data_IF_873177110708
#
_entry.id   IF_873177110708
#
_cell.length_a   1.000
_cell.length_b   1.000
_cell.length_c   1.000
_cell.angle_alpha   90.00
_cell.angle_beta   90.00
_cell.angle_gamma   90.00
#
_symmetry.space_group_name_H-M   'P 1'
#
loop_
_entity.id
_entity.type
_entity.pdbx_description
1 polymer ?
#
# COMPACT_ATOMS: atom_id res chain seq x y z
N UNK A 1 17.02 9.83 -11.50
CA UNK A 1 15.19 8.95 -11.25
C UNK A 1 14.88 9.69 -12.70
N UNK A 2 14.24 9.35 -13.43
CA UNK A 2 13.10 10.00 -14.32
C UNK A 2 12.88 10.81 -14.16
N UNK A 3 12.83 12.29 -14.84
CA UNK A 3 12.28 13.91 -14.47
C UNK A 3 10.77 13.23 -14.14
N UNK A 4 9.71 12.94 -14.59
CA UNK A 4 8.46 12.72 -14.32
C UNK A 4 8.32 12.15 -12.81
N UNK A 5 9.07 11.32 -12.68
CA UNK A 5 9.22 10.34 -11.15
C UNK A 5 9.44 11.06 -10.21
N UNK A 6 10.48 12.05 -10.59
CA UNK A 6 11.24 13.15 -9.46
C UNK A 6 9.81 14.26 -9.26
N UNK A 7 9.35 14.71 -10.00
CA UNK A 7 8.19 15.56 -9.97
C UNK A 7 7.24 14.97 -9.16
N UNK A 8 6.49 13.62 -9.29
CA UNK A 8 5.34 12.55 -8.72
C UNK A 8 5.85 12.38 -7.63
N UNK A 9 7.33 12.82 -7.03
CA UNK A 9 7.73 12.39 -5.69
C UNK A 9 7.44 13.74 -5.12
N UNK A 10 8.09 14.91 -5.38
CA UNK A 10 7.88 16.49 -4.71
C UNK A 10 6.28 16.17 -4.62
N UNK A 11 5.54 16.21 -5.62
CA UNK A 11 4.35 16.70 -5.76
C UNK A 11 3.29 15.49 -4.48
N UNK A 12 3.96 14.74 -4.20
CA UNK A 12 2.91 14.14 -3.18
C UNK A 12 3.83 14.25 -1.61
N UNK A 13 4.56 15.29 -1.71
CA UNK A 13 5.11 16.16 -0.57
C UNK A 13 4.26 17.14 -0.56
N UNK A 14 4.07 18.00 -1.46
CA UNK A 14 3.13 19.13 -1.31
C UNK A 14 2.04 19.58 -0.50
N UNK A 15 1.22 20.58 -0.69
CA UNK A 15 -0.14 20.91 -0.32
C UNK A 15 -0.71 19.61 0.08
N UNK A 16 -2.06 19.44 0.92
CA UNK A 16 -2.72 17.98 0.87
C UNK A 16 -3.34 17.73 -0.60
N UNK A 17 -4.35 18.76 -1.30
CA UNK A 17 -4.87 18.86 -2.54
C UNK A 17 -4.12 17.64 -3.57
N UNK A 18 -3.06 18.83 -3.87
CA UNK A 18 -1.86 18.18 -4.51
C UNK A 18 -1.20 16.59 -4.22
N UNK A 19 -0.75 16.25 -2.81
CA UNK A 19 -0.06 15.47 -2.93
C UNK A 19 -1.28 14.43 -3.06
N UNK A 20 -2.46 14.41 -2.54
CA UNK A 20 -3.38 12.96 -2.95
C UNK A 20 -3.82 12.62 -4.34
N UNK A 21 -3.96 14.12 -5.27
CA UNK A 21 -3.29 13.73 -7.07
C UNK A 21 -2.49 12.83 -7.04
N UNK A 22 -1.42 13.17 -6.51
CA UNK A 22 -0.17 12.65 -6.87
C UNK A 22 0.19 11.54 -6.49
N UNK A 23 -0.14 11.17 -4.92
CA UNK A 23 -0.19 9.95 -4.49
C UNK A 23 -1.04 8.64 -5.44
N UNK A 24 -2.86 9.17 -6.07
CA UNK A 24 -3.45 8.89 -6.75
C UNK A 24 -2.42 8.26 -7.99
N UNK A 25 -2.21 9.32 -8.33
CA UNK A 25 -1.61 8.67 -9.65
C UNK A 25 -0.12 7.92 -9.71
N UNK A 26 0.57 7.93 -8.56
CA UNK A 26 1.41 6.92 -8.18
C UNK A 26 1.28 5.56 -7.89
N UNK A 27 0.08 5.68 -7.23
CA UNK A 27 -0.56 4.09 -6.90
C UNK A 27 -0.76 3.30 -8.37
N UNK A 28 -1.48 3.73 -9.24
CA UNK A 28 -1.81 3.46 -11.03
C UNK A 28 -0.39 3.21 -11.29
N UNK A 29 1.19 3.87 -11.29
CA UNK A 29 1.88 3.89 -12.29
C UNK A 29 2.72 2.18 -10.99
N UNK A 30 2.57 2.28 -9.87
CA UNK A 30 2.99 0.87 -8.83
C UNK A 30 2.22 -0.24 -9.46
N UNK A 31 1.02 -0.13 -9.22
CA UNK A 31 0.28 -1.33 -9.87
C UNK A 31 0.09 -1.76 -11.08
N UNK A 32 0.55 -0.81 -12.37
CA UNK A 32 0.88 -1.35 -13.57
C UNK A 32 2.05 -1.98 -13.50
N UNK A 33 3.20 -1.37 -12.75
CA UNK A 33 4.74 -2.04 -12.78
C UNK A 33 4.60 -3.18 -12.87
N UNK A 34 4.01 -3.81 -10.93
CA UNK A 34 3.61 -4.46 -9.94
C UNK A 34 2.75 -6.09 -10.95
N UNK A 35 1.97 -5.60 -11.82
CA UNK A 35 1.02 -6.06 -12.80
C UNK A 35 1.71 -6.27 -13.83
N UNK A 36 2.57 -6.31 -14.58
CA UNK A 36 3.07 -5.63 -15.64
C UNK A 36 2.20 -5.51 -17.29
N UNK A 37 0.82 -4.18 -16.60
CA UNK A 37 0.27 -4.27 -17.26
C UNK A 37 -0.03 -2.55 -18.33
N UNK A 38 1.54 -2.67 -18.88
CA UNK A 38 1.91 -1.76 -20.12
C UNK A 38 1.05 -1.32 -20.93
N UNK A 39 0.51 -2.89 -21.25
CA UNK A 39 -0.06 -2.57 -22.51
C UNK A 39 -1.94 -2.59 -22.41
N UNK A 40 -2.13 -2.64 -21.15
CA UNK A 40 -3.77 -2.45 -20.45
C UNK A 40 -3.96 -1.05 -20.61
N UNK A 41 -5.23 -1.30 -21.90
CA UNK A 41 -6.12 0.18 -22.28
C UNK A 41 -6.42 0.62 -20.62
N UNK A 42 -7.08 0.35 -19.98
CA UNK A 42 -7.70 0.26 -18.50
C UNK A 42 -6.40 1.05 -17.64
N UNK A 43 -5.15 0.77 -17.34
CA UNK A 43 -4.13 1.44 -16.67
C UNK A 43 -3.49 2.11 -17.60
N UNK A 44 -3.65 2.53 -18.78
CA UNK A 44 -3.50 4.42 -19.71
C UNK A 44 -4.72 5.22 -19.01
N UNK A 45 -5.86 4.51 -19.45
CA UNK A 45 -7.16 5.75 -18.95
C UNK A 45 -7.01 6.31 -17.62
N UNK A 46 -6.12 5.74 -16.65
CA UNK A 46 -5.96 5.83 -15.40
C UNK A 46 -5.17 7.02 -15.33
N UNK A 47 -4.31 7.70 -16.42
CA UNK A 47 -3.14 8.08 -16.53
C UNK A 47 -3.07 9.37 -17.52
N UNK A 48 -4.37 8.87 -17.97
CA UNK A 48 -4.85 10.17 -19.25
C UNK A 48 -4.43 11.18 -19.24
N UNK A 49 -4.50 11.86 -18.17
CA UNK A 49 -4.18 13.28 -17.77
C UNK A 49 -2.52 13.42 -17.32
N UNK A 50 -1.92 12.27 -17.66
CA UNK A 50 0.08 12.59 -17.00
C UNK A 50 0.22 11.94 -18.34
N UNK A 51 0.16 12.05 -20.06
CA UNK A 51 0.93 10.98 -20.75
C UNK A 51 2.26 10.72 -20.35
N UNK A 52 3.21 11.88 -19.63
CA UNK A 52 4.41 11.10 -19.54
C UNK A 52 4.38 9.74 -18.61
N UNK A 53 3.69 9.77 -17.27
CA UNK A 53 3.85 8.84 -16.51
C UNK A 53 2.73 7.57 -17.16
N UNK A 54 2.13 7.77 -18.23
CA UNK A 54 1.44 6.64 -19.01
C UNK A 54 2.30 5.87 -19.86
N UNK A 55 3.41 6.62 -20.53
CA UNK A 55 4.48 6.12 -21.16
C UNK A 55 5.94 5.57 -20.40
N UNK A 56 5.53 5.63 -19.04
CA UNK A 56 6.69 5.49 -17.73
C UNK A 56 6.74 4.13 -18.32
N UNK A 57 8.04 3.41 -17.89
CA UNK A 57 8.23 1.92 -17.94
C UNK A 57 9.17 2.23 -16.41
N UNK A 58 9.29 1.13 -15.35
CA UNK A 58 9.93 1.25 -13.98
C UNK A 58 10.98 0.73 -14.32
N UNK A 59 12.43 0.84 -13.40
CA UNK A 59 13.10 -0.18 -13.41
C UNK A 59 13.25 -0.34 -11.95
N UNK A 60 13.52 -1.60 -11.69
CA UNK A 60 13.87 -2.06 -10.78
C UNK A 60 14.64 -1.42 -9.26
N UNK A 61 15.30 -0.55 -10.22
CA UNK A 61 16.16 0.46 -8.96
C UNK A 61 15.10 1.65 -8.25
N UNK A 62 14.49 2.04 -9.65
CA UNK A 62 13.33 3.12 -9.41
C UNK A 62 12.05 2.88 -8.52
N UNK A 63 11.81 1.10 -8.31
CA UNK A 63 10.68 0.75 -7.71
C UNK A 63 11.06 0.69 -6.44
N UNK A 64 12.64 0.16 -6.44
CA UNK A 64 12.94 0.24 -4.82
C UNK A 64 13.33 2.01 -4.17
N UNK A 65 13.69 2.51 -4.96
CA UNK A 65 13.25 4.08 -4.25
C UNK A 65 11.90 4.78 -3.92
N UNK A 66 11.10 4.35 -4.69
CA UNK A 66 9.64 4.62 -4.40
C UNK A 66 9.30 3.58 -3.07
N UNK A 67 9.85 2.49 -3.07
CA UNK A 67 9.36 2.26 -1.78
C UNK A 67 9.90 2.28 -0.47
N UNK A 68 10.58 2.81 -0.57
CA UNK A 68 11.67 3.82 0.62
C UNK A 68 11.10 5.02 0.62
N UNK A 69 10.80 5.83 -0.42
CA UNK A 69 10.35 6.63 -0.40
C UNK A 69 8.98 6.75 0.37
N UNK A 70 7.72 5.62 0.02
CA UNK A 70 6.86 5.81 0.88
C UNK A 70 6.67 5.39 2.17
N UNK A 71 7.60 4.64 2.59
CA UNK A 71 8.16 4.52 4.29
C UNK A 71 8.72 5.76 4.69
N UNK A 72 9.00 6.54 4.10
CA UNK A 72 9.59 7.96 4.45
C UNK A 72 8.44 9.21 4.86
N UNK A 73 7.49 8.76 3.63
CA UNK A 73 6.29 9.71 3.29
C UNK A 73 5.25 9.08 4.99
N UNK A 74 5.28 7.42 5.06
CA UNK A 74 4.54 7.57 5.98
C UNK A 74 5.01 7.60 7.35
N UNK A 75 6.17 7.86 7.53
CA UNK A 75 6.43 8.37 8.92
C UNK A 75 6.74 9.66 9.31
N UNK A 76 6.54 10.64 8.08
CA UNK A 76 6.68 12.12 7.95
C UNK A 76 5.41 12.87 7.64
N UNK A 77 4.37 12.42 7.38
CA UNK A 77 3.46 12.75 6.29
C UNK A 77 2.20 12.28 7.56
N UNK A 78 1.46 12.06 8.49
CA UNK A 78 1.10 11.51 8.82
C UNK A 78 -1.07 11.86 8.44
N UNK A 79 -1.12 13.12 7.64
CA UNK A 79 -2.18 13.59 7.18
C UNK A 79 -2.52 12.41 6.24
N UNK A 80 -1.48 11.64 5.60
CA UNK A 80 -1.19 11.15 4.02
C UNK A 80 -1.23 9.96 4.17
N UNK A 81 -1.26 9.25 5.63
CA UNK A 81 -1.15 8.00 6.22
C UNK A 81 -1.39 7.16 5.10
N UNK A 82 -2.86 6.75 5.19
CA UNK A 82 -3.85 5.76 4.47
C UNK A 82 -3.54 5.78 2.81
N UNK A 83 -3.08 7.22 2.37
CA UNK A 83 -3.52 7.64 0.83
C UNK A 83 -1.54 6.87 0.28
N UNK A 84 -0.21 7.12 1.22
CA UNK A 84 0.49 6.29 1.55
C UNK A 84 0.84 5.02 1.27
N UNK A 85 -0.46 4.15 2.19
CA UNK A 85 -0.63 2.91 2.56
C UNK A 85 -1.27 2.10 1.22
N UNK A 86 -2.06 3.21 1.15
CA UNK A 86 -2.52 2.89 -0.24
C UNK A 86 -1.62 2.39 -1.90
N UNK A 87 -0.62 3.21 -1.74
CA UNK A 87 0.64 2.98 -2.56
C UNK A 87 1.19 1.98 -2.60
N UNK A 88 1.36 1.79 -1.14
CA UNK A 88 2.16 0.45 -0.86
C UNK A 88 1.34 -1.01 -0.92
N UNK A 89 -0.11 -0.60 -0.85
CA UNK A 89 -0.36 -2.38 -1.54
C UNK A 89 -0.32 -2.28 -2.70
N UNK A 90 -0.28 -1.39 -3.73
CA UNK A 90 0.04 -1.21 -5.04
C UNK A 90 1.26 -1.99 -5.58
N UNK A 91 2.12 -2.06 -4.53
CA UNK A 91 3.53 -2.64 -5.00
C UNK A 91 3.39 -4.00 -4.81
N UNK A 92 2.13 -4.81 -4.27
CA UNK A 92 2.27 -6.87 -4.57
C UNK A 92 3.76 -7.44 -3.96
N UNK A 93 4.60 -6.32 -3.25
CA UNK A 93 5.53 -6.76 -2.58
C UNK A 93 5.76 -7.49 -1.23
N UNK A 94 5.85 -8.99 -1.12
CA UNK A 94 5.72 -9.75 0.35
C UNK A 94 7.08 -8.86 1.22
N UNK A 95 8.13 -8.32 0.44
CA UNK A 95 9.09 -8.04 1.11
C UNK A 95 9.04 -6.74 2.07
N UNK A 96 7.96 -6.40 2.05
CA UNK A 96 7.45 -4.87 2.57
C UNK A 96 6.73 -5.76 3.84
N UNK A 97 6.51 -6.79 4.30
CA UNK A 97 6.11 -7.10 5.25
C UNK A 97 6.37 -6.60 6.90
N UNK A 98 7.53 -6.63 6.95
CA UNK A 98 8.37 -6.27 7.94
C UNK A 98 8.16 -4.61 8.11
N UNK A 99 8.68 -3.98 7.07
CA UNK A 99 7.95 -2.37 7.38
C UNK A 99 6.76 -2.59 7.41
N UNK A 100 5.86 -2.60 6.54
CA UNK A 100 4.06 -2.64 7.47
C UNK A 100 3.77 -3.07 8.53
N UNK A 101 4.52 -3.97 8.91
CA UNK A 101 4.46 -4.45 10.90
C UNK A 101 4.94 -3.13 11.38
N UNK A 102 5.74 -2.45 10.97
CA UNK A 102 6.47 -1.80 12.12
C UNK A 102 5.53 -0.07 11.93
N UNK A 103 4.95 -0.20 10.67
CA UNK A 103 3.91 0.98 10.51
C UNK A 103 2.74 0.87 10.96
N UNK A 104 2.05 -0.51 11.20
CA UNK A 104 0.69 -1.20 11.83
C UNK A 104 0.78 -0.59 13.35
N UNK A 105 2.18 -0.71 13.88
CA UNK A 105 2.48 -0.16 15.34
C UNK A 105 2.61 0.89 15.61
N UNK A 106 2.32 2.23 14.66
CA UNK A 106 2.49 3.30 14.68
C UNK A 106 1.29 4.03 14.77
N UNK A 107 0.19 3.17 13.92
CA UNK A 107 -1.13 4.01 13.17
C UNK A 107 -1.87 3.22 13.97
N UNK A 108 -2.30 1.97 14.47
CA UNK A 108 -3.28 1.26 14.58
C UNK A 108 -4.35 1.32 15.78
N UNK A 109 -3.75 2.29 16.48
CA UNK A 109 -4.64 3.09 17.45
C UNK A 109 -5.41 4.97 17.07
N UNK A 110 -4.17 5.22 16.05
CA UNK A 110 -4.70 6.65 15.15
C UNK A 110 -5.00 6.86 14.07
N UNK A 111 -5.17 6.00 13.24
CA UNK A 111 -5.77 6.11 11.84
C UNK A 111 -6.42 4.29 11.50
N UNK A 112 -7.42 4.58 11.24
CA UNK A 112 -8.13 3.36 11.13
C UNK A 112 -8.16 3.11 9.44
N UNK A 113 -8.13 3.84 8.41
CA UNK A 113 -8.10 4.12 6.95
C UNK A 113 -6.81 3.63 6.80
N UNK A 114 -5.73 4.05 7.48
CA UNK A 114 -3.99 3.92 7.16
C UNK A 114 -4.03 2.47 7.96
N UNK A 115 -4.24 2.06 9.25
CA UNK A 115 -4.31 0.91 9.21
C UNK A 115 -4.87 -0.62 8.73
N UNK A 116 -6.10 -0.13 7.94
CA UNK A 116 -6.70 -1.14 7.07
C UNK A 116 -6.28 -1.43 5.75
N UNK A 117 -5.38 0.23 5.10
CA UNK A 117 -4.85 0.10 4.22
C UNK A 117 -3.41 -0.99 4.28
N UNK A 118 -2.72 -1.11 5.64
CA UNK A 118 -1.39 -1.28 5.33
C UNK A 118 -1.36 -3.04 5.81
N UNK A 119 -2.93 -3.01 6.43
CA UNK A 119 -3.38 -4.46 6.70
C UNK A 119 -3.57 -5.34 4.98
N UNK A 120 -4.26 -4.67 4.45
CA UNK A 120 -4.49 -4.82 2.95
C UNK A 120 -2.89 -5.35 1.82
N UNK A 121 -2.08 -4.30 2.27
CA UNK A 121 -0.91 -4.85 1.46
C UNK A 121 -0.26 -5.53 1.76
N UNK A 122 -0.18 -6.13 2.84
CA UNK A 122 0.38 -7.34 3.61
C UNK A 122 -0.25 -8.78 2.63
N UNK A 123 -1.77 -8.34 2.94
CA UNK A 123 -2.60 -9.99 2.47
C UNK A 123 -2.86 -9.99 0.78
N UNK A 124 -2.69 -8.23 0.10
CA UNK A 124 -2.57 -8.88 -1.38
C UNK A 124 -1.13 -9.57 -1.73
N UNK A 125 -0.07 -9.23 -0.97
CA UNK A 125 1.20 -9.75 -1.75
C UNK A 125 1.64 -10.74 -1.55
N UNK A 126 0.79 -11.26 -0.13
CA UNK A 126 1.37 -13.05 0.57
C UNK A 126 -0.20 -13.44 0.48
N UNK A 127 -0.40 -15.11 0.65
CA UNK A 127 -1.30 -15.72 0.91
C UNK A 127 -1.04 -15.86 2.79
N UNK A 128 -2.45 -15.97 3.50
CA UNK A 128 -2.16 -16.38 4.65
C UNK A 128 -1.31 -17.56 5.13
N UNK A 129 -0.95 -18.97 4.37
CA UNK A 129 0.23 -20.03 4.47
C UNK A 129 1.46 -19.02 4.67
N UNK A 130 1.82 -18.05 3.92
CA UNK A 130 3.09 -17.42 3.93
C UNK A 130 3.31 -16.09 5.12
N UNK A 131 1.87 -16.21 6.12
CA UNK A 131 2.44 -14.88 6.90
C UNK A 131 3.55 -15.35 8.34
N UNK A 132 3.89 -14.73 8.21
CA UNK A 132 5.32 -14.67 9.41
C UNK A 132 4.34 -14.76 10.58
N UNK A 133 4.68 -15.13 11.74
CA UNK A 133 3.91 -15.29 13.05
C UNK A 133 3.88 -14.00 13.69
N UNK A 134 4.50 -12.77 13.58
CA UNK A 134 4.50 -11.12 13.41
C UNK A 134 3.50 -11.06 12.73
N UNK A 135 3.31 -10.94 11.61
CA UNK A 135 1.93 -10.88 10.57
C UNK A 135 0.57 -11.24 12.04
N UNK A 136 0.93 -12.23 11.86
CA UNK A 136 -0.49 -12.93 12.21
C UNK A 136 -0.55 -12.83 13.83
N UNK A 137 0.28 -12.01 15.18
CA UNK A 137 0.11 -11.63 15.85
C UNK A 137 -0.72 -10.74 15.65
N UNK A 138 0.02 -9.46 14.88
CA UNK A 138 -0.52 -8.56 14.24
C UNK A 138 -2.42 -8.66 14.12
N UNK A 139 -2.44 -9.07 13.34
CA UNK A 139 -3.83 -9.32 12.49
C UNK A 139 -5.00 -9.80 14.12
N UNK A 140 -4.12 -10.53 15.17
CA UNK A 140 -5.54 -11.43 15.94
C UNK A 140 -5.77 -9.61 16.90
N UNK A 141 -3.85 -9.40 17.08
CA UNK A 141 -4.02 -7.61 17.72
C UNK A 141 -5.82 -6.78 17.21
N UNK A 142 -5.53 -6.73 16.08
CA UNK A 142 -6.03 -5.65 15.21
C UNK A 142 -7.25 -6.09 15.53
N UNK A 143 -7.77 -7.69 15.58
CA UNK A 143 -8.90 -8.31 15.44
C UNK A 143 -10.03 -7.68 16.85
N UNK A 144 -8.92 -7.67 17.94
CA UNK A 144 -10.03 -7.56 19.29
C UNK A 144 -9.53 -6.06 19.78
N UNK A 145 -8.64 -5.60 19.77
CA UNK A 145 -8.46 -4.63 19.98
C UNK A 145 -8.43 -3.19 19.03
N UNK A 146 -8.27 -3.61 17.90
CA UNK A 146 -7.76 -2.52 16.49
C UNK A 146 -9.54 -1.78 16.78
N UNK A 147 -9.00 -0.46 15.85
CA UNK A 147 -10.08 0.74 16.03
C UNK A 147 -11.66 0.01 15.22
N UNK A 148 -12.84 0.77 15.02
CA UNK A 148 -13.89 -0.37 14.18
C UNK A 148 -14.02 -0.78 12.96
N UNK A 149 -13.34 -0.12 12.11
CA UNK A 149 -13.09 -0.23 11.26
C UNK A 149 -12.01 -1.58 10.66
N UNK A 150 -10.90 -1.30 11.68
CA UNK A 150 -9.79 -2.01 11.27
C UNK A 150 -10.45 -3.40 11.96
N UNK A 151 -11.13 -3.37 13.09
CA UNK A 151 -11.88 -4.80 13.75
C UNK A 151 -12.85 -5.25 12.97
N UNK A 152 -13.40 -4.95 11.84
CA UNK A 152 -14.47 -5.30 10.91
C UNK A 152 -13.67 -6.19 9.56
N UNK A 153 -12.85 -5.03 9.13
CA UNK A 153 -12.15 -5.75 8.13
C UNK A 153 -11.21 -6.91 8.59
N UNK A 154 -10.40 -6.94 9.68
CA UNK A 154 -9.63 -7.82 10.27
C UNK A 154 -10.81 -9.40 10.46
N UNK A 155 -11.81 -9.37 11.08
CA UNK A 155 -13.09 -9.95 11.30
C UNK A 155 -13.40 -10.47 9.61
N UNK A 156 -13.68 -10.31 8.25
CA UNK A 156 -13.93 -10.24 7.26
C UNK A 156 -12.70 -11.48 6.93
N UNK A 157 -11.64 -10.74 6.76
CA UNK A 157 -10.40 -11.50 6.46
C UNK A 157 -10.21 -13.07 6.95
N UNK A 158 -10.51 -12.87 8.44
CA UNK A 158 -10.31 -14.32 9.82
C UNK A 158 -11.27 -15.38 9.18
N UNK A 159 -12.59 -14.95 8.76
CA UNK A 159 -14.05 -15.53 8.20
C UNK A 159 -13.27 -16.02 6.90
N UNK A 160 -12.94 -15.42 5.72
CA UNK A 160 -12.04 -15.51 4.69
C UNK A 160 -11.02 -16.80 4.70
N UNK A 161 -10.29 -16.55 5.47
CA UNK A 161 -9.14 -17.82 6.11
C UNK A 161 -9.63 -18.94 6.11
N UNK A 162 -10.56 -19.06 7.54
CA UNK A 162 -11.27 -20.02 7.74
C UNK A 162 -11.77 -20.54 6.73
N UNK A 163 -12.68 -19.85 6.21
CA UNK A 163 -13.28 -20.59 4.67
C UNK A 163 -12.38 -21.51 3.91
N UNK A 164 -10.99 -21.13 3.30
CA UNK A 164 -10.22 -21.88 2.43
C UNK A 164 -8.91 -21.97 2.87
N UNK A 165 -8.79 -21.76 3.83
CA UNK A 165 -7.52 -22.31 4.99
C UNK A 165 -7.41 -22.89 5.96
N UNK A 166 -8.70 -23.47 6.42
CA UNK A 166 -9.08 -24.18 7.47
C UNK A 166 -8.39 -24.02 8.32
N UNK A 167 -8.23 -22.40 8.87
CA UNK A 167 -7.25 -21.98 9.78
C UNK A 167 -7.84 -21.94 11.32
N UNK A 168 -7.52 -22.77 11.73
CA UNK A 168 -7.54 -22.23 13.57
C UNK A 168 -7.11 -21.51 14.04
N UNK A 169 -8.21 -20.04 14.29
CA UNK A 169 -7.79 -19.20 14.41
C UNK A 169 -8.24 -18.60 15.65
#
# INVERSE_FOLDING_TARGET
>A
MQAPLEQLMTDSQAEPARASQALGDLAALLERHALNRYEDPAGAEQLVHRPDLAALRLEPAEMTALKHFLFFMLMNYPDRAAAVAHCLKKCYDPALATGLCQAIAVYWQQDDDATVALTDAITYSQGYDQFSDTVLSWFKKLATEGLPETRRNMTQKFAYYRKFYDAQL
#
